data_IF_482896347208
#
_entry.id   IF_482896347208
#
_cell.length_a   1.000
_cell.length_b   1.000
_cell.length_c   1.000
_cell.angle_alpha   90.00
_cell.angle_beta   90.00
_cell.angle_gamma   90.00
#
_symmetry.space_group_name_H-M   'P 1'
#
loop_
_entity.id
_entity.type
_entity.pdbx_description
1 polymer ?
#
# COMPACT_ATOMS: atom_id res chain seq x y z
N UNK A 1 3.68 -24.40 -23.86
CA UNK A 1 4.36 -24.69 -22.73
C UNK A 1 5.31 -23.26 -22.38
N UNK A 2 5.76 -22.75 -23.27
CA UNK A 2 6.75 -21.51 -23.54
C UNK A 2 5.61 -20.50 -23.41
N UNK A 3 4.64 -20.13 -23.58
CA UNK A 3 3.50 -19.23 -23.82
C UNK A 3 2.86 -19.27 -22.44
N UNK A 4 2.36 -20.40 -21.82
CA UNK A 4 1.71 -20.18 -20.62
C UNK A 4 2.97 -19.88 -19.15
N UNK A 5 4.02 -20.17 -19.19
CA UNK A 5 5.25 -19.00 -18.78
C UNK A 5 5.59 -18.18 -18.93
N UNK A 6 5.16 -17.40 -19.57
CA UNK A 6 5.66 -15.70 -20.41
C UNK A 6 4.10 -15.55 -19.57
N UNK A 7 2.79 -16.27 -19.29
CA UNK A 7 1.71 -15.52 -18.73
C UNK A 7 2.00 -15.56 -17.59
N UNK A 8 2.54 -15.83 -16.81
CA UNK A 8 2.74 -16.17 -15.01
C UNK A 8 3.70 -15.07 -14.85
N UNK A 9 4.50 -15.36 -16.12
CA UNK A 9 5.99 -14.12 -15.56
C UNK A 9 5.45 -12.42 -15.69
N UNK A 10 4.25 -12.50 -16.96
CA UNK A 10 3.92 -11.31 -16.92
C UNK A 10 2.85 -11.09 -15.70
N UNK A 11 1.78 -11.44 -15.56
CA UNK A 11 0.63 -11.54 -14.25
C UNK A 11 2.01 -11.46 -12.84
N UNK A 12 2.83 -12.00 -12.78
CA UNK A 12 3.91 -11.74 -11.74
C UNK A 12 4.08 -10.30 -11.57
N UNK A 13 4.85 -9.70 -12.52
CA UNK A 13 5.58 -8.32 -12.88
C UNK A 13 4.13 -7.64 -12.82
N UNK A 14 2.75 -7.94 -13.08
CA UNK A 14 1.67 -6.64 -13.01
C UNK A 14 1.27 -6.71 -11.30
N UNK A 15 1.76 -7.85 -10.97
CA UNK A 15 1.37 -8.04 -9.24
C UNK A 15 2.13 -7.01 -8.74
N UNK A 16 3.68 -7.32 -8.58
CA UNK A 16 4.24 -6.34 -8.09
C UNK A 16 4.73 -5.18 -8.44
N UNK A 17 4.49 -4.42 -9.37
CA UNK A 17 4.07 -3.23 -9.99
C UNK A 17 3.18 -2.84 -9.26
N UNK A 18 1.62 -3.32 -9.31
CA UNK A 18 0.46 -2.84 -8.47
C UNK A 18 0.62 -2.53 -7.33
N UNK A 19 1.51 -3.41 -6.26
CA UNK A 19 1.85 -3.86 -4.96
C UNK A 19 2.93 -2.36 -4.74
N UNK A 20 3.79 -2.23 -5.69
CA UNK A 20 4.74 -0.91 -5.78
C UNK A 20 3.96 0.17 -5.83
N UNK A 21 3.47 0.28 -6.75
CA UNK A 21 2.42 1.59 -7.13
C UNK A 21 1.56 1.97 -6.08
N UNK A 22 0.98 0.83 -5.23
CA UNK A 22 0.28 1.28 -3.95
C UNK A 22 1.15 1.70 -3.33
N UNK A 23 2.23 1.27 -2.21
CA UNK A 23 3.05 1.42 -1.32
C UNK A 23 3.63 3.27 -2.27
N UNK A 24 4.11 2.97 -2.81
CA UNK A 24 4.77 4.90 -3.26
C UNK A 24 3.51 5.34 -3.06
N UNK A 25 1.99 5.17 -3.87
CA UNK A 25 1.14 6.37 -3.57
C UNK A 25 1.17 6.34 -1.80
N UNK A 26 0.73 5.65 -1.06
CA UNK A 26 0.77 5.51 0.35
C UNK A 26 2.15 6.34 0.58
N UNK A 27 2.87 5.83 0.36
CA UNK A 27 4.48 7.18 0.76
C UNK A 27 3.83 8.80 0.48
N UNK A 28 3.89 9.07 -0.64
CA UNK A 28 3.28 10.61 -1.12
C UNK A 28 2.10 10.67 -0.21
N UNK A 29 0.94 9.92 -0.15
CA UNK A 29 -0.01 10.57 0.83
C UNK A 29 0.36 10.73 2.07
N UNK A 30 1.55 9.81 3.04
CA UNK A 30 2.26 9.90 4.37
C UNK A 30 3.17 11.25 4.27
N UNK A 31 3.56 11.70 3.41
CA UNK A 31 4.46 13.00 3.54
C UNK A 31 3.57 14.35 3.73
N UNK A 32 2.29 14.36 2.59
CA UNK A 32 1.13 15.03 2.85
C UNK A 32 0.29 15.46 4.05
N UNK A 33 0.33 13.85 4.51
CA UNK A 33 -0.07 14.06 5.68
C UNK A 33 0.32 14.90 6.74
N UNK A 34 1.94 14.73 7.07
CA UNK A 34 2.59 14.88 7.50
C UNK A 34 2.26 16.71 7.69
N UNK A 35 2.37 16.88 6.65
CA UNK A 35 2.14 18.35 6.28
C UNK A 35 1.17 19.00 6.93
N UNK A 36 0.21 18.45 6.41
CA UNK A 36 -1.12 19.08 6.99
C UNK A 36 -1.48 18.75 8.56
N UNK A 37 -0.84 17.91 9.68
CA UNK A 37 -0.76 17.38 10.56
C UNK A 37 0.25 18.33 11.57
N UNK A 38 1.08 19.17 10.33
CA UNK A 38 2.20 20.00 11.27
C UNK A 38 1.30 21.53 11.12
N UNK A 39 0.65 21.76 10.45
CA UNK A 39 -0.53 22.87 10.15
C UNK A 39 -1.65 22.97 11.33
N UNK A 40 -1.81 22.08 11.94
CA UNK A 40 -3.12 21.55 12.40
C UNK A 40 -3.01 23.07 13.76
N UNK A 41 -4.17 23.56 13.55
CA UNK A 41 -4.31 24.92 14.56
C UNK A 41 -3.49 25.38 14.96
N UNK A 42 -2.31 25.66 13.80
CA UNK A 42 -1.86 26.72 13.50
C UNK A 42 -2.01 28.38 13.09
N UNK A 43 -3.68 28.12 12.84
CA UNK A 43 -3.63 29.66 12.75
C UNK A 43 -4.76 30.36 13.15
N UNK A 44 -4.67 31.43 13.28
CA UNK A 44 -5.55 32.54 14.15
C UNK A 44 -7.40 32.71 13.73
N UNK A 45 -7.29 31.76 12.22
CA UNK A 45 -8.59 31.85 11.80
C UNK A 45 -9.01 30.19 12.05
N UNK A 46 -10.03 30.06 12.91
CA UNK A 46 -10.86 28.85 13.04
C UNK A 46 -11.61 28.27 11.45
N UNK A 47 -11.78 29.16 10.61
CA UNK A 47 -12.31 28.61 9.66
C UNK A 47 -10.97 27.70 8.65
N UNK A 48 -9.82 28.71 8.41
CA UNK A 48 -8.85 27.91 7.90
C UNK A 48 -8.35 26.85 9.15
N UNK A 49 -8.43 26.60 9.68
CA UNK A 49 -8.06 25.83 10.76
C UNK A 49 -8.97 24.45 10.75
N UNK A 50 -10.58 24.33 10.48
CA UNK A 50 -11.19 23.37 9.73
C UNK A 50 -11.09 23.16 8.68
N UNK A 51 -10.49 23.98 7.79
CA UNK A 51 -10.12 23.53 6.48
C UNK A 51 -8.82 22.34 6.41
N UNK A 52 -8.26 23.08 7.01
CA UNK A 52 -6.67 22.14 7.48
C UNK A 52 -7.03 20.51 8.38
N UNK A 53 -7.76 20.54 9.31
CA UNK A 53 -8.49 19.59 10.16
C UNK A 53 -9.19 18.90 8.79
N UNK A 54 -10.47 19.31 7.96
CA UNK A 54 -10.81 18.01 6.63
C UNK A 54 -9.48 17.75 5.50
N UNK A 55 -8.64 18.47 5.65
CA UNK A 55 -7.50 18.03 4.14
C UNK A 55 -6.73 16.69 5.56
N UNK A 56 -6.67 16.85 6.43
CA UNK A 56 -5.71 16.05 6.92
C UNK A 56 -6.77 14.55 7.00
N UNK A 57 -7.72 14.78 7.55
CA UNK A 57 -8.78 13.52 7.85
C UNK A 57 -9.15 12.85 6.63
N UNK A 58 -8.97 13.44 5.54
CA UNK A 58 -9.42 13.40 4.02
C UNK A 58 -8.00 12.18 3.47
N UNK A 59 -7.11 12.95 3.60
CA UNK A 59 -5.64 12.18 3.71
C UNK A 59 -5.69 10.64 4.68
N UNK A 60 -5.91 10.75 5.61
CA UNK A 60 -5.72 9.79 6.50
C UNK A 60 -6.75 8.33 6.02
N UNK A 61 -8.11 9.33 5.87
CA UNK A 61 -9.12 8.43 4.87
C UNK A 61 -8.29 7.59 3.42
N UNK A 62 -7.45 8.28 2.91
CA UNK A 62 -7.20 7.87 1.84
C UNK A 62 -6.11 6.78 1.71
N UNK A 63 -5.11 7.19 2.59
CA UNK A 63 -4.41 5.69 3.11
C UNK A 63 -4.78 4.80 4.05
N UNK A 64 -5.73 5.30 4.52
CA UNK A 64 -6.43 3.72 5.41
C UNK A 64 -7.18 2.99 4.30
N UNK A 65 -7.84 3.78 3.19
CA UNK A 65 -8.70 2.92 2.02
C UNK A 65 -6.86 1.94 1.09
N UNK A 66 -6.23 2.88 0.88
CA UNK A 66 -5.18 2.41 0.27
C UNK A 66 -4.60 1.30 0.82
N UNK A 67 -3.73 1.32 2.11
CA UNK A 67 -3.71 0.05 3.15
C UNK A 67 -4.52 -1.16 2.78
N UNK A 68 -5.70 -0.59 2.82
CA UNK A 68 -6.62 -2.06 3.14
C UNK A 68 -6.82 -2.66 1.51
N UNK A 69 -6.56 -2.02 0.19
CA UNK A 69 -6.18 -2.43 -0.97
C UNK A 69 -4.82 -3.51 -0.71
N UNK A 70 -3.62 -2.95 0.02
CA UNK A 70 -2.55 -3.29 0.04
C UNK A 70 -2.65 -4.60 0.41
N UNK A 71 -3.04 -4.19 1.99
CA UNK A 71 -3.12 -5.40 2.86
C UNK A 71 -3.98 -6.89 2.01
N UNK A 72 -4.28 -7.07 1.20
CA UNK A 72 -5.47 -7.70 0.40
C UNK A 72 -4.97 -8.49 -0.33
N UNK A 73 -3.40 -8.01 -1.15
CA UNK A 73 -2.99 -7.99 -2.01
C UNK A 73 -1.60 -8.62 -1.23
N UNK A 74 -0.88 -8.13 -0.52
CA UNK A 74 -0.07 -8.65 0.47
C UNK A 74 0.34 -9.75 1.11
N UNK A 75 -0.67 -10.31 2.12
CA UNK A 75 -1.39 -10.83 2.60
C UNK A 75 -1.58 -12.23 1.99
N UNK A 76 -2.13 -11.83 0.91
CA UNK A 76 -2.67 -13.07 0.01
C UNK A 76 -1.27 -13.90 -0.96
N UNK A 77 -0.33 -12.56 -1.58
CA UNK A 77 0.22 -12.76 -2.71
C UNK A 77 1.69 -12.93 -1.53
N UNK A 78 2.56 -12.16 -0.67
CA UNK A 78 3.69 -12.36 0.35
C UNK A 78 3.20 -13.38 1.46
N UNK A 79 2.66 -13.81 2.07
CA UNK A 79 2.13 -14.63 3.29
C UNK A 79 1.83 -15.91 2.87
N UNK A 80 1.16 -16.21 1.76
CA UNK A 80 0.47 -17.27 1.04
C UNK A 80 1.77 -18.13 0.27
N UNK A 81 2.93 -16.87 -0.65
CA UNK A 81 3.29 -17.61 -1.26
C UNK A 81 4.53 -17.99 -0.55
N UNK A 82 5.04 -17.13 0.67
CA UNK A 82 6.05 -17.41 1.42
C UNK A 82 5.61 -19.00 2.23
N UNK A 83 4.50 -19.19 3.01
CA UNK A 83 3.89 -20.41 3.61
C UNK A 83 4.40 -21.56 2.58
N UNK A 84 4.11 -21.25 1.44
CA UNK A 84 4.07 -22.55 0.28
C UNK A 84 5.47 -23.14 -0.05
N UNK A 85 6.50 -21.53 -0.42
CA UNK A 85 7.82 -21.65 -0.58
C UNK A 85 7.87 -22.33 0.82
N UNK A 86 8.10 -21.98 1.80
CA UNK A 86 8.60 -22.63 3.18
C UNK A 86 8.33 -24.89 3.43
N UNK A 87 6.83 -24.73 2.79
CA UNK A 87 6.30 -25.74 2.96
C UNK A 87 7.09 -26.50 1.83
N UNK A 88 7.56 -26.23 0.56
CA UNK A 88 8.18 -26.77 -0.67
C UNK A 88 9.54 -26.88 -0.19
N UNK A 89 9.97 -26.00 0.56
CA UNK A 89 11.41 -26.27 0.98
C UNK A 89 11.71 -26.99 1.92
N UNK A 90 10.59 -27.33 3.11
CA UNK A 90 10.47 -28.20 3.84
C UNK A 90 10.60 -29.88 2.99
N UNK A 91 9.66 -30.02 2.04
CA UNK A 91 9.76 -30.69 1.61
C UNK A 91 10.98 -31.44 1.00
N UNK A 92 11.93 -30.76 0.24
CA UNK A 92 12.89 -31.31 -0.27
C UNK A 92 14.29 -31.33 0.42
N UNK A 93 13.87 -30.79 1.86
CA UNK A 93 14.92 -30.99 3.05
C UNK A 93 15.67 -29.98 3.27
N UNK A 94 15.67 -28.52 2.38
CA UNK A 94 16.14 -27.32 2.87
C UNK A 94 15.72 -26.69 4.35
#
# INVERSE_FOLDING_TARGET
MKRAAREDAMSADYAHGRRDGLRLALAILAVEEAKWAALLGGSSSGRTNQLREVRHKTLQVAQKRIQTVLNRLTPKDDTAISAELAAALDKIGL
#
